data_IF_502606882356
#
_entry.id   IF_502606882356
#
_cell.length_a   1.000
_cell.length_b   1.000
_cell.length_c   1.000
_cell.angle_alpha   90.00
_cell.angle_beta   90.00
_cell.angle_gamma   90.00
#
_symmetry.space_group_name_H-M   'P 1'
#
loop_
_entity.id
_entity.type
_entity.pdbx_description
1 polymer ?
2 non-polymer ?
3 non-polymer ?
4 non-polymer ?
5 non-polymer ?
6 non-polymer ?
7 water ?
#
# COMPACT_ATOMS: atom_id res chain seq x y z
N UNK A 26 -7.03 14.75 23.41
CA UNK A 26 -7.80 13.91 22.50
C UNK A 26 -7.00 13.64 21.21
N UNK A 27 -7.08 12.40 20.67
CA UNK A 27 -6.38 12.00 19.46
C UNK A 27 -7.19 12.24 18.18
N UNK A 28 -6.56 12.96 17.24
CA UNK A 28 -7.17 13.37 15.99
C UNK A 28 -6.18 13.13 14.86
N UNK A 29 -6.61 12.25 13.96
CA UNK A 29 -5.81 11.79 12.87
C UNK A 29 -6.22 12.40 11.55
N UNK A 30 -5.23 12.60 10.71
CA UNK A 30 -5.41 13.02 9.34
C UNK A 30 -4.85 11.88 8.55
N UNK A 31 -5.72 11.15 7.83
CA UNK A 31 -5.28 10.10 6.95
C UNK A 31 -5.15 10.72 5.54
N UNK A 32 -3.93 10.82 5.05
CA UNK A 32 -3.73 11.44 3.73
C UNK A 32 -3.69 10.30 2.72
N UNK A 33 -4.84 10.05 2.05
CA UNK A 33 -4.98 8.94 1.10
C UNK A 33 -5.88 7.88 1.68
N UNK A 34 -7.04 8.32 2.23
CA UNK A 34 -7.97 7.49 3.00
C UNK A 34 -8.67 6.38 2.18
N UNK A 35 -8.73 6.50 0.87
CA UNK A 35 -9.40 5.44 0.09
C UNK A 35 -8.36 4.44 -0.45
N UNK A 36 -7.09 4.65 -0.08
CA UNK A 36 -5.97 3.80 -0.49
C UNK A 36 -5.90 2.45 0.23
N UNK A 37 -5.00 1.57 -0.23
CA UNK A 37 -4.88 0.20 0.31
C UNK A 37 -4.51 0.23 1.85
N UNK A 38 -3.76 1.26 2.30
CA UNK A 38 -3.42 1.41 3.72
C UNK A 38 -4.39 2.42 4.38
N UNK A 39 -4.67 3.53 3.69
CA UNK A 39 -5.60 4.52 4.22
C UNK A 39 -6.94 3.90 4.63
N UNK A 40 -7.45 2.95 3.83
CA UNK A 40 -8.73 2.30 4.12
C UNK A 40 -8.65 1.36 5.36
N UNK A 41 -7.45 0.76 5.63
CA UNK A 41 -7.22 -0.04 6.86
C UNK A 41 -7.15 0.93 8.05
N UNK A 42 -6.44 2.06 7.88
CA UNK A 42 -6.35 3.07 8.95
C UNK A 42 -7.77 3.63 9.29
N UNK A 43 -8.64 3.82 8.27
CA UNK A 43 -10.00 4.32 8.45
C UNK A 43 -10.85 3.33 9.23
N UNK A 44 -10.61 2.01 9.09
CA UNK A 44 -11.39 1.03 9.85
C UNK A 44 -10.80 0.84 11.25
N UNK A 45 -9.47 0.90 11.41
CA UNK A 45 -8.85 0.62 12.72
C UNK A 45 -8.79 1.80 13.67
N UNK A 46 -8.38 2.98 13.20
CA UNK A 46 -8.31 4.13 14.10
C UNK A 46 -9.57 4.35 14.92
N UNK A 47 -10.81 4.24 14.36
CA UNK A 47 -11.99 4.53 15.19
C UNK A 47 -12.34 3.48 16.27
N UNK A 48 -11.79 2.26 16.20
CA UNK A 48 -12.10 1.20 17.18
C UNK A 48 -11.75 1.58 18.63
N UNK A 49 -12.58 1.13 19.58
CA UNK A 49 -12.44 1.42 21.00
C UNK A 49 -11.14 0.90 21.62
N UNK A 50 -10.69 -0.29 21.20
CA UNK A 50 -9.45 -0.88 21.73
C UNK A 50 -8.16 -0.30 21.11
N UNK A 51 -8.26 0.62 20.12
CA UNK A 51 -7.08 1.21 19.47
C UNK A 51 -6.30 2.12 20.46
N UNK A 52 -4.93 1.98 20.53
CA UNK A 52 -4.14 2.85 21.44
C UNK A 52 -4.33 4.34 21.16
N UNK A 53 -4.36 5.16 22.24
CA UNK A 53 -4.53 6.62 22.24
C UNK A 53 -5.96 7.04 21.87
N UNK A 54 -6.85 6.07 21.68
CA UNK A 54 -8.27 6.32 21.37
C UNK A 54 -9.04 6.99 22.51
N UNK A 55 -10.30 7.45 22.28
CA UNK A 55 -11.06 7.40 21.02
C UNK A 55 -10.44 8.35 19.99
N UNK A 56 -10.37 7.94 18.71
CA UNK A 56 -9.80 8.80 17.67
C UNK A 56 -10.87 9.47 16.89
N UNK A 57 -10.68 10.77 16.66
CA UNK A 57 -11.46 11.54 15.70
C UNK A 57 -10.60 11.36 14.43
N UNK A 58 -11.24 11.14 13.27
CA UNK A 58 -10.51 10.89 12.02
C UNK A 58 -10.96 11.77 10.81
N UNK A 59 -10.00 12.45 10.17
CA UNK A 59 -10.24 13.17 8.91
C UNK A 59 -9.57 12.26 7.87
N UNK A 60 -10.26 12.06 6.74
CA UNK A 60 -9.73 11.28 5.63
C UNK A 60 -9.69 12.11 4.35
N UNK A 61 -8.54 12.21 3.70
CA UNK A 61 -8.39 12.99 2.46
C UNK A 61 -8.16 12.07 1.26
N UNK A 62 -8.80 12.39 0.13
CA UNK A 62 -8.60 11.81 -1.22
C UNK A 62 -9.27 12.81 -2.23
N UNK A 63 -8.93 12.67 -3.51
CA UNK A 63 -9.49 13.54 -4.54
C UNK A 63 -10.88 13.08 -4.99
N UNK A 64 -11.11 11.76 -5.17
CA UNK A 64 -12.43 11.39 -5.70
C UNK A 64 -13.59 11.56 -4.72
N UNK A 65 -14.86 11.58 -5.19
CA UNK A 65 -15.96 11.50 -4.22
C UNK A 65 -15.85 10.18 -3.44
N UNK A 66 -16.32 10.17 -2.17
CA UNK A 66 -16.26 8.97 -1.33
C UNK A 66 -16.95 7.71 -1.95
N UNK A 67 -16.18 6.62 -2.17
CA UNK A 67 -16.79 5.38 -2.71
C UNK A 67 -17.59 4.63 -1.63
N UNK A 68 -18.59 3.83 -2.05
CA UNK A 68 -19.47 3.04 -1.16
C UNK A 68 -18.74 2.13 -0.15
N UNK A 69 -17.64 1.47 -0.59
CA UNK A 69 -16.87 0.55 0.26
C UNK A 69 -16.04 1.25 1.34
N UNK A 70 -15.98 2.60 1.33
CA UNK A 70 -15.26 3.39 2.34
C UNK A 70 -16.26 4.00 3.37
N UNK A 71 -17.57 3.94 3.08
CA UNK A 71 -18.65 4.53 3.91
C UNK A 71 -18.80 3.91 5.33
N UNK A 72 -18.49 2.60 5.47
CA UNK A 72 -18.65 1.83 6.71
C UNK A 72 -17.75 2.29 7.88
N UNK A 73 -16.92 3.31 7.64
CA UNK A 73 -15.99 3.88 8.59
C UNK A 73 -16.53 5.22 9.06
N UNK A 74 -16.54 5.51 10.38
CA UNK A 74 -17.08 6.79 10.83
C UNK A 74 -16.08 7.96 10.76
N UNK A 75 -15.44 8.18 9.60
CA UNK A 75 -14.47 9.27 9.43
C UNK A 75 -15.09 10.56 8.80
N UNK A 76 -14.41 11.72 8.96
CA UNK A 76 -14.79 12.98 8.33
C UNK A 76 -14.03 13.02 6.99
N UNK A 77 -14.73 12.68 5.92
CA UNK A 77 -14.17 12.59 4.58
C UNK A 77 -14.01 13.99 3.96
N UNK A 78 -12.81 14.31 3.44
CA UNK A 78 -12.51 15.60 2.82
C UNK A 78 -11.95 15.40 1.42
N UNK A 79 -12.56 16.04 0.41
CA UNK A 79 -12.07 15.99 -0.96
C UNK A 79 -10.99 17.06 -1.10
N UNK A 80 -9.77 16.66 -1.45
CA UNK A 80 -8.64 17.59 -1.60
C UNK A 80 -7.58 16.97 -2.49
N UNK A 81 -7.03 17.78 -3.40
CA UNK A 81 -5.91 17.42 -4.27
C UNK A 81 -4.67 18.09 -3.64
N UNK A 82 -3.86 17.27 -3.01
CA UNK A 82 -2.69 17.74 -2.26
C UNK A 82 -1.54 18.15 -3.22
N UNK A 83 -1.73 17.94 -4.56
CA UNK A 83 -0.72 18.42 -5.49
C UNK A 83 -1.02 19.89 -5.78
N UNK A 84 -2.20 20.37 -5.28
CA UNK A 84 -2.67 21.75 -5.42
C UNK A 84 -2.47 22.52 -4.07
N UNK A 85 -1.45 23.44 -4.02
CA UNK A 85 -1.20 24.22 -2.76
C UNK A 85 -2.38 25.07 -2.30
N UNK A 86 -3.14 25.61 -3.25
CA UNK A 86 -4.32 26.44 -3.00
C UNK A 86 -5.43 25.57 -2.38
N UNK A 87 -5.70 24.37 -2.99
CA UNK A 87 -6.71 23.42 -2.47
C UNK A 87 -6.34 22.92 -1.07
N UNK A 88 -5.04 22.60 -0.86
CA UNK A 88 -4.52 22.08 0.42
C UNK A 88 -4.73 23.12 1.53
N UNK A 89 -4.31 24.38 1.27
CA UNK A 89 -4.47 25.51 2.20
C UNK A 89 -5.96 25.64 2.57
N UNK A 90 -6.86 25.58 1.58
CA UNK A 90 -8.30 25.73 1.76
C UNK A 90 -8.99 24.63 2.63
N UNK A 91 -8.79 23.36 2.29
CA UNK A 91 -9.38 22.18 2.94
C UNK A 91 -8.73 21.78 4.26
N UNK A 92 -7.43 22.04 4.43
CA UNK A 92 -6.71 21.57 5.60
C UNK A 92 -6.49 22.63 6.66
N UNK A 93 -6.30 23.89 6.27
CA UNK A 93 -6.13 24.98 7.25
C UNK A 93 -7.24 25.02 8.32
N UNK A 94 -8.53 24.68 8.03
CA UNK A 94 -9.53 24.72 9.12
C UNK A 94 -9.39 23.58 10.13
N UNK A 95 -8.58 22.50 9.81
CA UNK A 95 -8.47 21.35 10.71
C UNK A 95 -7.33 21.56 11.71
N UNK A 96 -7.64 22.41 12.69
CA UNK A 96 -6.74 22.85 13.75
C UNK A 96 -6.53 21.84 14.90
N UNK A 97 -7.45 20.88 15.06
CA UNK A 97 -7.39 19.89 16.15
C UNK A 97 -6.49 18.63 15.86
N UNK A 98 -5.87 18.53 14.63
CA UNK A 98 -5.01 17.37 14.27
C UNK A 98 -3.82 17.20 15.24
N UNK A 99 -3.66 15.96 15.73
CA UNK A 99 -2.55 15.56 16.59
C UNK A 99 -1.57 14.59 15.84
N UNK A 100 -2.09 13.74 14.91
CA UNK A 100 -1.27 12.75 14.18
C UNK A 100 -1.59 12.75 12.68
N UNK A 101 -0.54 12.86 11.87
CA UNK A 101 -0.63 12.79 10.39
C UNK A 101 -0.16 11.39 9.91
N UNK A 102 -1.02 10.67 9.16
CA UNK A 102 -0.68 9.34 8.55
C UNK A 102 -0.66 9.56 7.01
N UNK A 103 0.53 9.65 6.43
CA UNK A 103 0.70 9.97 5.00
C UNK A 103 0.86 8.71 4.21
N UNK A 104 -0.22 8.34 3.49
CA UNK A 104 -0.28 7.03 2.77
C UNK A 104 -0.75 7.24 1.31
N UNK A 105 0.04 8.03 0.58
CA UNK A 105 -0.31 8.30 -0.83
C UNK A 105 0.94 8.56 -1.70
N UNK A 106 0.78 8.61 -3.02
CA UNK A 106 1.90 8.96 -3.91
C UNK A 106 1.35 9.27 -5.31
N UNK A 107 2.16 9.80 -6.19
CA UNK A 107 1.80 10.04 -7.56
C UNK A 107 2.84 9.35 -8.44
N UNK A 108 2.37 8.60 -9.44
CA UNK A 108 3.23 7.93 -10.41
C UNK A 108 3.56 8.84 -11.57
N UNK A 109 4.83 8.80 -12.02
CA UNK A 109 5.31 9.56 -13.20
C UNK A 109 6.19 8.63 -14.05
N UNK A 110 6.49 9.01 -15.27
CA UNK A 110 7.28 8.17 -16.19
C UNK A 110 8.76 7.96 -15.76
N UNK A 111 9.35 8.93 -15.03
CA UNK A 111 10.72 8.75 -14.52
C UNK A 111 10.79 9.08 -13.04
N UNK A 112 11.82 8.50 -12.36
CA UNK A 112 12.06 8.77 -10.94
C UNK A 112 12.28 10.28 -10.65
N UNK A 113 13.01 11.01 -11.51
CA UNK A 113 13.23 12.46 -11.25
C UNK A 113 11.87 13.22 -11.17
N UNK A 114 10.93 12.87 -12.05
CA UNK A 114 9.57 13.45 -12.05
C UNK A 114 8.78 13.01 -10.80
N UNK A 115 8.95 11.75 -10.36
CA UNK A 115 8.34 11.23 -9.16
C UNK A 115 8.88 12.02 -7.95
N UNK A 116 10.22 12.35 -7.92
CA UNK A 116 10.79 13.16 -6.79
C UNK A 116 10.11 14.54 -6.72
N UNK A 117 9.99 15.25 -7.86
CA UNK A 117 9.34 16.56 -7.90
C UNK A 117 7.84 16.45 -7.46
N UNK A 118 7.06 15.53 -8.10
CA UNK A 118 5.63 15.45 -7.77
C UNK A 118 5.34 15.02 -6.32
N UNK A 119 6.08 14.00 -5.79
CA UNK A 119 5.89 13.51 -4.44
C UNK A 119 6.46 14.42 -3.41
N UNK A 120 7.54 15.15 -3.71
CA UNK A 120 8.08 16.09 -2.72
C UNK A 120 7.08 17.23 -2.50
N UNK A 121 6.54 17.78 -3.60
CA UNK A 121 5.54 18.85 -3.55
C UNK A 121 4.29 18.43 -2.78
N UNK A 122 3.83 17.20 -3.01
CA UNK A 122 2.61 16.70 -2.36
C UNK A 122 2.74 16.67 -0.82
N UNK A 123 3.89 16.16 -0.34
CA UNK A 123 4.18 16.05 1.10
C UNK A 123 4.38 17.46 1.70
N UNK A 124 5.19 18.30 1.00
CA UNK A 124 5.47 19.69 1.41
C UNK A 124 4.17 20.53 1.47
N UNK A 125 3.24 20.33 0.52
CA UNK A 125 1.97 21.06 0.53
C UNK A 125 1.18 20.74 1.78
N UNK A 126 1.14 19.46 2.22
CA UNK A 126 0.42 19.03 3.43
C UNK A 126 1.09 19.59 4.68
N UNK A 127 2.38 19.35 4.80
CA UNK A 127 3.16 19.74 5.97
C UNK A 127 3.20 21.25 6.18
N UNK A 128 3.38 22.05 5.10
CA UNK A 128 3.44 23.52 5.15
C UNK A 128 2.17 24.13 5.68
N UNK A 129 1.06 23.33 5.66
CA UNK A 129 -0.24 23.80 6.11
C UNK A 129 -0.55 23.30 7.51
N UNK A 130 -0.40 21.96 7.72
CA UNK A 130 -0.72 21.32 8.99
C UNK A 130 0.22 21.82 10.15
N UNK A 131 1.53 21.97 9.91
CA UNK A 131 2.45 22.32 11.02
C UNK A 131 2.13 23.72 11.63
N UNK A 132 2.05 24.83 10.84
CA UNK A 132 1.69 26.12 11.44
C UNK A 132 0.23 26.19 11.92
N UNK A 133 -0.68 25.32 11.39
CA UNK A 133 -2.07 25.43 11.80
C UNK A 133 -2.52 24.45 12.88
N UNK A 134 -1.63 23.54 13.33
CA UNK A 134 -2.06 22.58 14.34
C UNK A 134 -1.22 22.63 15.61
N UNK A 135 -1.65 23.40 16.63
CA UNK A 135 -0.80 23.54 17.84
C UNK A 135 -0.56 22.26 18.63
N UNK A 136 -1.48 21.26 18.50
CA UNK A 136 -1.41 19.98 19.25
C UNK A 136 -0.79 18.87 18.42
N UNK A 137 -0.22 19.21 17.25
CA UNK A 137 0.42 18.27 16.36
C UNK A 137 1.63 17.58 17.03
N UNK A 138 1.55 16.23 17.19
CA UNK A 138 2.58 15.41 17.86
C UNK A 138 3.44 14.60 16.92
N UNK A 139 2.83 14.05 15.83
CA UNK A 139 3.57 13.10 15.00
C UNK A 139 3.17 13.08 13.52
N UNK A 140 4.17 12.86 12.65
CA UNK A 140 3.99 12.68 11.23
C UNK A 140 4.56 11.30 10.87
N UNK A 141 3.66 10.42 10.46
CA UNK A 141 3.98 9.09 10.03
C UNK A 141 3.98 9.06 8.50
N UNK A 142 5.12 8.73 7.89
CA UNK A 142 5.27 8.70 6.43
C UNK A 142 5.43 7.27 5.91
N UNK A 143 4.53 6.84 5.01
CA UNK A 143 4.71 5.52 4.40
C UNK A 143 5.58 5.62 3.14
N UNK A 144 6.64 4.79 3.08
CA UNK A 144 7.45 4.60 1.89
C UNK A 144 7.40 3.09 1.50
N UNK A 145 8.54 2.43 1.38
CA UNK A 145 8.56 1.07 0.92
C UNK A 145 9.92 0.50 0.61
N UNK A 146 9.88 -0.78 0.26
CA UNK A 146 11.02 -1.66 0.00
C UNK A 146 11.86 -1.10 -1.17
N UNK A 147 11.27 -0.25 -2.06
CA UNK A 147 12.05 0.39 -3.15
C UNK A 147 13.12 1.35 -2.58
N UNK A 148 13.03 1.65 -1.27
CA UNK A 148 14.12 2.38 -0.58
C UNK A 148 15.49 1.61 -0.78
N UNK A 149 15.43 0.26 -0.75
CA UNK A 149 16.62 -0.59 -0.86
C UNK A 149 16.87 -1.13 -2.27
N UNK A 150 15.79 -1.49 -3.06
CA UNK A 150 15.98 -2.16 -4.37
C UNK A 150 16.07 -1.14 -5.53
N UNK A 151 15.67 0.10 -5.27
CA UNK A 151 15.71 1.18 -6.25
C UNK A 151 14.37 1.48 -6.93
N UNK A 152 14.34 2.59 -7.69
CA UNK A 152 13.08 2.94 -8.44
C UNK A 152 12.67 1.84 -9.43
N UNK A 153 11.40 1.86 -9.85
CA UNK A 153 10.83 0.91 -10.79
C UNK A 153 11.70 0.55 -11.95
N UNK A 154 12.17 1.55 -12.64
CA UNK A 154 12.90 1.35 -13.87
C UNK A 154 14.41 1.03 -13.65
N UNK A 155 14.87 0.84 -12.37
CA UNK A 155 16.25 0.42 -12.12
C UNK A 155 16.32 -0.92 -11.39
N UNK A 156 15.17 -1.38 -10.87
CA UNK A 156 15.09 -2.68 -10.13
C UNK A 156 15.72 -3.79 -11.01
N UNK A 157 16.67 -4.56 -10.45
CA UNK A 157 17.34 -5.66 -11.13
C UNK A 157 18.51 -5.18 -11.98
N UNK A 158 18.70 -3.85 -12.10
CA UNK A 158 19.74 -3.35 -13.01
C UNK A 158 20.86 -2.67 -12.28
N UNK A 159 20.74 -2.62 -10.94
CA UNK A 159 21.77 -1.96 -10.12
C UNK A 159 22.27 -2.84 -8.95
N UNK A 160 23.45 -2.52 -8.43
CA UNK A 160 23.99 -3.19 -7.27
C UNK A 160 23.25 -2.66 -6.02
N UNK A 161 22.62 -3.57 -5.28
CA UNK A 161 21.94 -3.17 -4.05
C UNK A 161 22.74 -3.75 -2.88
N UNK A 162 22.41 -3.37 -1.65
CA UNK A 162 22.98 -4.03 -0.48
C UNK A 162 22.41 -5.45 -0.44
N UNK A 163 23.05 -6.34 0.27
CA UNK A 163 22.52 -7.71 0.30
C UNK A 163 21.27 -7.89 1.19
N UNK A 164 20.23 -8.64 0.74
CA UNK A 164 19.08 -8.93 1.65
C UNK A 164 19.50 -9.89 2.79
N UNK A 165 18.80 -9.93 3.93
CA UNK A 165 17.59 -9.17 4.30
C UNK A 165 17.93 -7.68 4.56
N UNK A 166 17.15 -6.83 4.01
CA UNK A 166 17.36 -5.37 4.10
C UNK A 166 17.05 -4.87 5.49
N UNK A 167 18.01 -4.11 6.06
CA UNK A 167 17.90 -3.49 7.38
C UNK A 167 17.82 -2.00 7.16
N UNK A 168 17.21 -1.31 8.09
CA UNK A 168 16.80 0.07 7.94
C UNK A 168 17.89 1.09 7.86
N UNK A 169 18.99 0.84 8.50
CA UNK A 169 19.88 1.98 8.56
C UNK A 169 21.20 1.78 7.75
N UNK A 170 21.12 1.01 6.66
CA UNK A 170 22.21 0.91 5.71
C UNK A 170 22.19 2.16 4.79
N UNK A 171 23.29 2.50 4.10
CA UNK A 171 23.26 3.70 3.25
C UNK A 171 22.30 3.62 2.07
N UNK A 172 21.75 4.77 1.68
CA UNK A 172 20.87 4.91 0.51
C UNK A 172 21.63 4.58 -0.76
N UNK A 173 20.92 4.08 -1.76
CA UNK A 173 21.48 3.84 -3.09
C UNK A 173 21.86 5.17 -3.70
N UNK A 174 22.92 5.19 -4.53
CA UNK A 174 23.39 6.41 -5.16
C UNK A 174 22.61 6.75 -6.46
N UNK A 175 21.28 6.67 -6.41
CA UNK A 175 20.35 6.98 -7.50
C UNK A 175 19.19 7.71 -6.83
N UNK A 176 18.57 8.63 -7.57
CA UNK A 176 17.38 9.40 -7.15
C UNK A 176 16.29 8.40 -6.77
N UNK A 177 15.54 8.77 -5.78
CA UNK A 177 14.45 7.92 -5.26
C UNK A 177 13.55 8.91 -4.54
N UNK A 178 12.25 8.96 -4.89
CA UNK A 178 11.33 9.97 -4.30
C UNK A 178 11.17 9.76 -2.76
N UNK A 179 11.42 8.53 -2.27
CA UNK A 179 11.38 8.22 -0.83
C UNK A 179 12.49 9.02 -0.12
N UNK A 180 13.69 9.18 -0.74
CA UNK A 180 14.84 9.89 -0.13
C UNK A 180 14.47 11.36 -0.10
N UNK A 181 13.84 11.87 -1.17
CA UNK A 181 13.37 13.26 -1.26
C UNK A 181 12.35 13.54 -0.12
N UNK A 182 11.38 12.63 0.05
CA UNK A 182 10.34 12.78 1.05
C UNK A 182 10.91 12.70 2.45
N UNK A 183 11.83 11.71 2.70
CA UNK A 183 12.47 11.64 4.03
C UNK A 183 13.20 12.96 4.39
N UNK A 184 14.08 13.46 3.49
CA UNK A 184 14.87 14.70 3.73
C UNK A 184 13.91 15.88 3.94
N UNK A 185 12.81 15.95 3.16
CA UNK A 185 11.78 17.03 3.31
C UNK A 185 11.14 16.91 4.70
N UNK A 186 10.74 15.67 5.11
CA UNK A 186 10.15 15.35 6.43
C UNK A 186 11.06 15.80 7.58
N UNK A 187 12.37 15.47 7.48
CA UNK A 187 13.32 15.79 8.54
C UNK A 187 13.45 17.30 8.72
N UNK A 188 13.50 18.02 7.62
CA UNK A 188 13.60 19.47 7.76
C UNK A 188 12.22 20.10 8.15
N UNK A 189 11.10 19.47 7.79
CA UNK A 189 9.79 20.04 8.18
C UNK A 189 9.53 19.96 9.68
N UNK A 190 9.89 18.83 10.30
CA UNK A 190 9.64 18.59 11.73
C UNK A 190 10.45 19.54 12.64
N UNK A 191 11.57 20.12 12.12
CA UNK A 191 12.41 21.09 12.86
C UNK A 191 11.64 22.37 13.23
N UNK A 192 10.63 22.77 12.41
CA UNK A 192 9.77 23.95 12.59
C UNK A 192 8.94 23.89 13.88
N UNK A 193 8.72 22.72 14.45
CA UNK A 193 7.91 22.65 15.65
C UNK A 193 8.63 21.80 16.69
N UNK A 194 8.84 22.36 17.87
CA UNK A 194 9.50 21.63 18.95
C UNK A 194 8.58 20.54 19.50
N UNK A 195 9.18 19.38 19.72
CA UNK A 195 8.45 18.22 20.20
C UNK A 195 7.72 17.45 19.11
N UNK A 196 7.83 17.91 17.84
CA UNK A 196 7.22 17.20 16.71
C UNK A 196 8.08 15.96 16.32
N UNK A 197 7.50 14.77 16.27
CA UNK A 197 8.27 13.55 15.89
C UNK A 197 7.81 12.94 14.58
N UNK A 198 8.65 12.10 13.97
CA UNK A 198 8.34 11.45 12.72
C UNK A 198 8.61 9.97 12.80
N UNK A 199 8.11 9.23 11.83
CA UNK A 199 8.41 7.81 11.63
C UNK A 199 8.24 7.53 10.11
N UNK A 200 8.96 6.56 9.60
CA UNK A 200 8.90 6.14 8.19
C UNK A 200 8.58 4.64 8.25
N UNK A 201 7.70 4.21 7.35
CA UNK A 201 7.21 2.85 7.34
C UNK A 201 7.47 2.28 5.98
N UNK A 202 8.19 1.12 5.95
CA UNK A 202 8.61 0.54 4.68
C UNK A 202 8.04 -0.85 4.38
N UNK A 203 6.81 -0.92 3.86
CA UNK A 203 6.26 -2.25 3.53
C UNK A 203 6.80 -2.78 2.19
N UNK A 204 6.64 -4.09 2.00
CA UNK A 204 6.90 -4.69 0.69
C UNK A 204 5.55 -4.71 -0.03
N UNK A 205 5.29 -5.71 -0.90
CA UNK A 205 4.05 -5.77 -1.67
C UNK A 205 2.89 -5.89 -0.67
N UNK A 206 1.87 -5.02 -0.83
CA UNK A 206 0.79 -4.98 0.17
C UNK A 206 -0.35 -5.86 -0.18
N UNK A 207 -0.80 -6.66 0.81
CA UNK A 207 -2.02 -7.45 0.64
C UNK A 207 -3.08 -6.64 1.39
N UNK A 208 -4.04 -6.11 0.66
CA UNK A 208 -5.12 -5.34 1.26
C UNK A 208 -6.36 -5.22 0.44
N UNK A 209 -7.19 -4.31 0.86
CA UNK A 209 -8.41 -4.02 0.14
C UNK A 209 -8.49 -2.53 -0.23
N UNK A 210 -8.65 -2.28 -1.50
CA UNK A 210 -8.91 -0.96 -2.12
C UNK A 210 -9.04 -1.02 -3.65
N UNK A 211 -10.31 -0.97 -4.13
CA UNK A 211 -10.57 -0.93 -5.59
C UNK A 211 -10.03 0.37 -6.25
N UNK A 212 -9.57 1.36 -5.42
CA UNK A 212 -9.01 2.61 -5.95
C UNK A 212 -7.45 2.67 -5.93
N UNK A 213 -6.79 1.73 -5.25
CA UNK A 213 -5.32 1.68 -5.14
C UNK A 213 -4.66 1.52 -6.51
N UNK A 214 -3.53 2.21 -6.62
CA UNK A 214 -2.68 2.20 -7.79
C UNK A 214 -1.81 0.94 -7.79
N UNK A 215 -1.64 0.29 -6.60
CA UNK A 215 -0.80 -0.91 -6.46
C UNK A 215 -1.51 -1.93 -5.56
N UNK A 216 -2.38 -2.76 -6.13
CA UNK A 216 -3.20 -3.74 -5.40
C UNK A 216 -3.05 -5.10 -6.02
N UNK A 217 -2.06 -5.82 -5.52
CA UNK A 217 -1.74 -7.14 -6.06
C UNK A 217 -2.93 -8.12 -5.87
N UNK A 218 -3.48 -8.21 -4.67
CA UNK A 218 -4.56 -9.16 -4.39
C UNK A 218 -5.80 -8.85 -5.27
N UNK A 219 -6.23 -7.60 -5.30
CA UNK A 219 -7.40 -7.22 -6.09
C UNK A 219 -7.21 -7.55 -7.58
N UNK A 220 -6.00 -7.29 -8.10
CA UNK A 220 -5.68 -7.53 -9.51
C UNK A 220 -5.72 -9.04 -9.77
N UNK A 221 -5.13 -9.85 -8.85
CA UNK A 221 -5.10 -11.29 -9.05
C UNK A 221 -6.51 -11.91 -9.02
N UNK A 222 -7.40 -11.36 -8.17
CA UNK A 222 -8.81 -11.81 -8.06
C UNK A 222 -9.54 -11.57 -9.36
N UNK A 223 -9.35 -10.36 -9.95
CA UNK A 223 -10.00 -10.02 -11.22
C UNK A 223 -9.49 -11.01 -12.31
N UNK A 224 -8.15 -11.23 -12.35
CA UNK A 224 -7.53 -12.19 -13.26
C UNK A 224 -8.15 -13.61 -13.09
N UNK A 225 -8.26 -14.08 -11.86
CA UNK A 225 -8.86 -15.40 -11.55
C UNK A 225 -10.33 -15.44 -12.00
N UNK A 226 -11.09 -14.35 -11.76
CA UNK A 226 -12.50 -14.26 -12.18
C UNK A 226 -12.66 -14.36 -13.71
N UNK A 227 -11.79 -13.65 -14.47
CA UNK A 227 -11.79 -13.63 -15.96
C UNK A 227 -11.49 -15.07 -16.47
N UNK A 228 -10.45 -15.75 -15.91
CA UNK A 228 -10.07 -17.14 -16.21
C UNK A 228 -11.30 -18.06 -15.97
N UNK A 229 -11.95 -17.94 -14.80
CA UNK A 229 -13.15 -18.75 -14.49
C UNK A 229 -14.29 -18.51 -15.56
N UNK A 230 -14.56 -17.23 -15.88
CA UNK A 230 -15.56 -16.87 -16.85
C UNK A 230 -15.28 -17.47 -18.24
N UNK A 231 -14.01 -17.34 -18.70
CA UNK A 231 -13.61 -17.82 -20.01
C UNK A 231 -13.19 -19.28 -20.07
N UNK A 232 -13.40 -20.04 -18.97
CA UNK A 232 -13.05 -21.46 -18.86
C UNK A 232 -11.59 -21.76 -19.13
N UNK A 233 -10.70 -20.81 -18.78
CA UNK A 233 -9.25 -20.93 -18.99
C UNK A 233 -8.52 -21.28 -17.72
N UNK A 234 -7.34 -21.92 -17.86
CA UNK A 234 -6.57 -22.32 -16.69
C UNK A 234 -5.87 -21.10 -16.08
N UNK A 235 -5.70 -21.11 -14.74
CA UNK A 235 -5.05 -20.02 -14.01
C UNK A 235 -3.54 -20.07 -14.22
N UNK A 236 -3.08 -19.52 -15.33
CA UNK A 236 -1.68 -19.51 -15.74
C UNK A 236 -0.95 -18.49 -14.88
N UNK A 237 0.27 -18.81 -14.48
CA UNK A 237 1.06 -17.93 -13.64
C UNK A 237 1.75 -16.85 -14.48
N UNK A 238 1.41 -15.55 -14.29
CA UNK A 238 2.04 -14.49 -15.11
C UNK A 238 3.24 -13.89 -14.38
N UNK A 239 4.31 -14.67 -14.29
CA UNK A 239 5.53 -14.25 -13.65
C UNK A 239 6.72 -15.12 -13.99
N UNK A 240 7.89 -14.78 -13.40
CA UNK A 240 9.19 -15.44 -13.60
C UNK A 240 9.32 -16.67 -12.64
N UNK A 241 10.31 -17.52 -12.91
CA UNK A 241 10.60 -18.69 -12.09
C UNK A 241 10.94 -18.29 -10.65
N UNK A 242 11.74 -17.21 -10.47
CA UNK A 242 12.16 -16.78 -9.14
C UNK A 242 10.98 -16.35 -8.24
N UNK A 243 9.97 -15.69 -8.85
CA UNK A 243 8.76 -15.32 -8.10
C UNK A 243 7.95 -16.60 -7.82
N UNK A 244 7.99 -17.59 -8.70
CA UNK A 244 7.23 -18.83 -8.49
C UNK A 244 7.76 -19.73 -7.35
N UNK A 245 9.06 -20.09 -7.44
CA UNK A 245 9.73 -21.02 -6.55
C UNK A 245 10.69 -20.40 -5.54
N UNK A 246 10.97 -19.11 -5.66
CA UNK A 246 11.91 -18.51 -4.72
C UNK A 246 11.10 -18.09 -3.50
N UNK A 247 11.76 -17.65 -2.41
CA UNK A 247 10.97 -17.19 -1.27
C UNK A 247 10.42 -15.77 -1.59
N UNK A 248 9.23 -15.46 -1.10
CA UNK A 248 8.60 -14.12 -1.14
C UNK A 248 8.13 -13.73 0.27
N UNK A 249 7.82 -12.46 0.44
CA UNK A 249 7.21 -11.93 1.66
C UNK A 249 6.18 -10.88 1.22
N UNK A 250 5.43 -10.34 2.17
CA UNK A 250 4.39 -9.35 1.85
C UNK A 250 4.03 -8.65 3.17
N UNK A 251 3.24 -7.58 3.05
CA UNK A 251 2.92 -6.70 4.16
C UNK A 251 1.41 -6.56 4.21
N UNK A 252 0.81 -7.14 5.23
CA UNK A 252 -0.65 -7.10 5.35
C UNK A 252 -1.09 -5.64 5.64
N UNK A 253 -2.13 -5.13 4.96
CA UNK A 253 -2.57 -3.72 5.09
C UNK A 253 -2.97 -3.34 6.52
N UNK A 254 -3.66 -4.26 7.23
CA UNK A 254 -4.06 -4.01 8.61
C UNK A 254 -2.80 -3.96 9.53
N UNK A 255 -1.86 -4.90 9.29
CA UNK A 255 -0.62 -4.95 10.05
C UNK A 255 0.16 -3.60 9.84
N UNK A 256 0.23 -3.13 8.58
CA UNK A 256 0.86 -1.81 8.30
C UNK A 256 0.11 -0.72 9.05
N UNK A 257 -1.27 -0.74 8.98
CA UNK A 257 -2.05 0.25 9.75
C UNK A 257 -1.65 0.20 11.26
N UNK A 258 -1.53 -1.01 11.87
CA UNK A 258 -1.14 -1.15 13.29
C UNK A 258 0.24 -0.59 13.56
N UNK A 259 1.16 -0.81 12.63
CA UNK A 259 2.56 -0.36 12.68
C UNK A 259 2.61 1.21 12.67
N UNK A 260 1.83 1.85 11.79
CA UNK A 260 1.66 3.32 11.75
C UNK A 260 1.19 3.79 13.15
N UNK A 261 0.12 3.21 13.67
CA UNK A 261 -0.45 3.60 14.98
C UNK A 261 0.57 3.43 16.15
N UNK A 262 1.26 2.22 16.24
CA UNK A 262 2.27 1.92 17.24
C UNK A 262 3.33 3.03 17.22
N UNK A 263 3.92 3.32 16.03
CA UNK A 263 4.96 4.34 15.91
C UNK A 263 4.44 5.71 16.25
N UNK A 264 3.15 5.96 15.99
CA UNK A 264 2.57 7.28 16.26
C UNK A 264 2.39 7.53 17.77
N UNK A 265 2.20 6.48 18.57
CA UNK A 265 1.92 6.65 20.01
C UNK A 265 3.06 6.15 20.96
N UNK A 266 3.98 5.30 20.48
CA UNK A 266 5.01 4.74 21.36
C UNK A 266 6.24 5.68 21.35
N UNK A 267 6.59 6.28 22.49
CA UNK A 267 7.74 7.21 22.50
C UNK A 267 9.06 6.51 22.23
N UNK A 268 9.16 5.20 22.47
CA UNK A 268 10.41 4.53 22.14
C UNK A 268 10.54 4.28 20.62
N UNK A 269 9.50 4.59 19.84
CA UNK A 269 9.57 4.41 18.41
C UNK A 269 9.88 5.71 17.66
N UNK A 270 9.91 6.84 18.39
CA UNK A 270 10.05 8.17 17.78
C UNK A 270 11.28 8.35 16.91
N UNK A 271 11.13 9.14 15.83
CA UNK A 271 12.22 9.55 14.91
C UNK A 271 13.02 8.38 14.36
N UNK A 272 12.30 7.37 13.85
CA UNK A 272 12.94 6.18 13.31
C UNK A 272 12.21 5.71 12.06
N UNK A 273 12.95 5.09 11.13
CA UNK A 273 12.40 4.43 9.96
C UNK A 273 12.28 2.90 10.29
N UNK A 274 11.17 2.26 9.94
CA UNK A 274 11.01 0.85 10.22
C UNK A 274 10.47 0.12 8.99
N UNK A 275 10.95 -1.13 8.76
CA UNK A 275 10.35 -2.03 7.80
C UNK A 275 9.05 -2.54 8.41
N UNK A 276 8.10 -3.00 7.59
CA UNK A 276 6.86 -3.61 8.11
C UNK A 276 6.42 -4.72 7.12
N UNK A 277 6.75 -5.97 7.47
CA UNK A 277 6.42 -7.13 6.67
C UNK A 277 5.89 -8.15 7.71
N UNK A 278 5.24 -9.18 7.23
CA UNK A 278 4.39 -10.08 8.04
C UNK A 278 5.08 -11.01 9.00
N UNK A 279 6.38 -11.21 8.90
CA UNK A 279 7.08 -12.10 9.86
C UNK A 279 7.23 -13.52 9.39
N UNK A 280 6.84 -13.82 8.17
CA UNK A 280 6.97 -15.18 7.59
C UNK A 280 7.35 -15.01 6.11
N UNK A 281 7.47 -16.11 5.39
CA UNK A 281 7.83 -16.08 3.98
C UNK A 281 6.87 -17.09 3.34
N UNK A 282 6.76 -17.01 2.02
CA UNK A 282 5.91 -17.99 1.27
C UNK A 282 6.47 -18.16 -0.14
N UNK A 283 5.79 -18.97 -0.93
CA UNK A 283 6.13 -19.13 -2.36
C UNK A 283 4.84 -19.00 -3.15
N UNK A 284 4.88 -18.24 -4.25
CA UNK A 284 3.75 -18.07 -5.16
C UNK A 284 3.24 -19.41 -5.64
N UNK A 285 4.14 -20.38 -5.83
CA UNK A 285 3.77 -21.77 -6.20
C UNK A 285 2.65 -22.29 -5.24
N UNK A 286 2.77 -22.04 -3.91
CA UNK A 286 1.80 -22.46 -2.90
C UNK A 286 0.54 -21.57 -2.93
N UNK A 287 0.75 -20.25 -3.07
CA UNK A 287 -0.39 -19.29 -3.06
C UNK A 287 -1.21 -19.41 -4.32
N UNK A 288 -0.61 -19.91 -5.44
CA UNK A 288 -1.34 -20.12 -6.70
C UNK A 288 -2.56 -21.07 -6.52
N UNK A 289 -2.38 -22.15 -5.72
CA UNK A 289 -3.42 -23.13 -5.39
C UNK A 289 -4.57 -22.46 -4.67
N UNK A 290 -4.23 -21.64 -3.69
CA UNK A 290 -5.17 -20.90 -2.84
C UNK A 290 -6.04 -19.98 -3.69
N UNK A 291 -5.39 -19.22 -4.61
CA UNK A 291 -6.08 -18.28 -5.51
C UNK A 291 -7.05 -19.10 -6.46
N UNK A 292 -6.55 -20.19 -7.07
CA UNK A 292 -7.34 -21.03 -7.99
C UNK A 292 -8.57 -21.60 -7.23
N UNK A 293 -8.32 -22.18 -6.03
CA UNK A 293 -9.37 -22.76 -5.21
C UNK A 293 -10.44 -21.67 -4.86
N UNK A 294 -10.02 -20.43 -4.51
CA UNK A 294 -11.00 -19.39 -4.13
C UNK A 294 -11.95 -18.97 -5.28
N UNK A 295 -11.55 -19.13 -6.56
CA UNK A 295 -12.39 -18.73 -7.68
C UNK A 295 -12.91 -19.94 -8.52
N UNK A 296 -12.67 -21.17 -8.05
CA UNK A 296 -13.18 -22.37 -8.73
C UNK A 296 -12.58 -22.60 -10.10
N UNK A 297 -11.28 -22.26 -10.26
CA UNK A 297 -10.55 -22.34 -11.54
C UNK A 297 -9.53 -23.47 -11.41
N UNK A 298 -9.17 -24.04 -12.56
CA UNK A 298 -8.12 -25.06 -12.65
C UNK A 298 -6.78 -24.35 -12.42
N UNK A 299 -5.97 -24.89 -11.52
CA UNK A 299 -4.68 -24.32 -11.16
C UNK A 299 -3.64 -24.59 -12.22
N UNK A 300 -3.23 -23.52 -12.86
CA UNK A 300 -2.14 -23.57 -13.82
C UNK A 300 -0.86 -23.42 -13.04
N UNK A 301 0.25 -23.48 -13.71
CA UNK A 301 1.51 -23.36 -13.01
C UNK A 301 2.51 -22.50 -13.79
N UNK A 302 3.75 -22.43 -13.26
CA UNK A 302 4.83 -21.77 -13.95
C UNK A 302 5.21 -22.69 -15.15
N UNK A 303 5.45 -22.09 -16.33
CA UNK A 303 5.80 -22.78 -17.56
C UNK A 303 7.12 -22.20 -18.00
N UNK A 304 8.16 -23.07 -18.02
CA UNK A 304 9.54 -22.74 -18.37
C UNK A 304 9.71 -22.03 -19.74
N UNK A 305 8.63 -21.82 -20.55
CA UNK A 305 8.83 -21.05 -21.77
C UNK A 305 8.98 -19.53 -21.40
N UNK A 306 7.97 -18.64 -21.33
CA UNK A 306 6.58 -18.51 -21.77
C UNK A 306 6.32 -17.01 -21.72
N UNK A 307 6.95 -16.36 -20.70
CA UNK A 307 6.92 -14.92 -20.40
C UNK A 307 5.49 -14.34 -20.51
N UNK A 308 4.56 -14.87 -19.67
CA UNK A 308 3.20 -14.39 -19.73
C UNK A 308 3.07 -13.05 -19.03
N UNK A 309 2.45 -12.07 -19.71
CA UNK A 309 2.23 -10.74 -19.13
C UNK A 309 0.75 -10.43 -19.06
N UNK A 310 0.24 -10.00 -17.85
CA UNK A 310 -1.18 -9.65 -17.67
C UNK A 310 -1.59 -8.42 -18.47
N UNK A 311 -0.65 -7.47 -18.67
CA UNK A 311 -0.88 -6.27 -19.45
C UNK A 311 -1.28 -6.63 -20.89
N UNK A 312 -0.66 -7.68 -21.48
CA UNK A 312 -0.93 -8.18 -22.82
C UNK A 312 -2.10 -9.15 -22.83
N UNK A 313 -2.09 -10.18 -21.98
CA UNK A 313 -3.23 -11.10 -21.89
C UNK A 313 -4.57 -10.38 -21.68
N UNK A 314 -4.61 -9.35 -20.80
CA UNK A 314 -5.88 -8.70 -20.46
C UNK A 314 -6.25 -7.45 -21.31
N UNK A 315 -5.51 -7.17 -22.39
CA UNK A 315 -5.83 -6.07 -23.30
C UNK A 315 -7.19 -6.40 -23.95
N UNK A 316 -8.10 -5.41 -23.94
CA UNK A 316 -9.46 -5.56 -24.49
C UNK A 316 -10.41 -6.49 -23.75
N UNK A 317 -10.21 -6.75 -22.44
CA UNK A 317 -11.14 -7.61 -21.66
C UNK A 317 -12.28 -6.82 -20.98
N UNK A 318 -12.37 -5.49 -21.23
CA UNK A 318 -13.43 -4.63 -20.65
C UNK A 318 -14.82 -5.19 -20.90
N UNK A 319 -15.19 -5.70 -22.13
CA UNK A 319 -16.56 -6.25 -22.30
C UNK A 319 -16.75 -7.50 -21.46
N UNK A 320 -15.70 -8.35 -21.34
CA UNK A 320 -15.71 -9.59 -20.58
C UNK A 320 -15.89 -9.25 -19.09
N UNK A 321 -15.23 -8.17 -18.62
CA UNK A 321 -15.41 -7.72 -17.24
C UNK A 321 -16.86 -7.28 -17.00
N UNK A 322 -17.51 -6.61 -18.00
CA UNK A 322 -18.91 -6.15 -17.92
C UNK A 322 -19.91 -7.33 -17.83
N UNK A 323 -19.63 -8.44 -18.54
CA UNK A 323 -20.38 -9.70 -18.52
C UNK A 323 -20.32 -10.25 -17.09
N UNK A 324 -19.08 -10.39 -16.53
CA UNK A 324 -18.80 -10.87 -15.17
C UNK A 324 -19.51 -9.99 -14.15
N UNK A 325 -19.40 -8.65 -14.30
CA UNK A 325 -20.11 -7.70 -13.41
C UNK A 325 -21.66 -7.97 -13.43
N UNK A 326 -22.27 -7.99 -14.62
CA UNK A 326 -23.71 -8.22 -14.81
C UNK A 326 -24.18 -9.60 -14.30
N UNK A 327 -23.45 -10.69 -14.67
CA UNK A 327 -23.87 -12.06 -14.35
C UNK A 327 -23.80 -12.41 -12.89
N UNK A 328 -22.91 -11.75 -12.12
CA UNK A 328 -22.72 -12.04 -10.69
C UNK A 328 -23.23 -10.97 -9.72
N UNK A 329 -23.94 -9.95 -10.22
CA UNK A 329 -24.47 -8.85 -9.39
C UNK A 329 -23.39 -8.05 -8.64
N UNK A 330 -22.26 -7.80 -9.30
CA UNK A 330 -21.11 -7.11 -8.71
C UNK A 330 -21.31 -5.58 -8.68
N UNK A 331 -20.55 -4.86 -7.82
CA UNK A 331 -20.51 -3.39 -7.87
C UNK A 331 -19.96 -3.00 -9.28
N UNK A 332 -20.41 -1.88 -9.85
CA UNK A 332 -19.96 -1.48 -11.18
C UNK A 332 -18.57 -0.88 -11.03
N UNK A 333 -17.54 -1.56 -11.61
CA UNK A 333 -16.17 -1.09 -11.59
C UNK A 333 -15.57 -1.03 -12.98
N UNK A 334 -14.54 -0.20 -13.12
CA UNK A 334 -13.83 -0.10 -14.39
C UNK A 334 -12.69 -1.05 -14.24
N UNK A 335 -12.53 -1.94 -15.21
CA UNK A 335 -11.43 -2.88 -15.28
C UNK A 335 -10.07 -2.24 -14.93
N UNK A 336 -9.76 -1.03 -15.53
CA UNK A 336 -8.51 -0.31 -15.31
C UNK A 336 -8.31 0.17 -13.87
N UNK A 337 -9.40 0.37 -13.10
CA UNK A 337 -9.23 0.80 -11.68
C UNK A 337 -8.95 -0.40 -10.79
N UNK A 338 -9.76 -1.43 -11.01
CA UNK A 338 -9.79 -2.61 -10.17
C UNK A 338 -8.65 -3.60 -10.51
N UNK A 339 -8.02 -3.49 -11.67
CA UNK A 339 -6.95 -4.44 -12.04
C UNK A 339 -5.78 -3.66 -12.65
N UNK A 340 -4.74 -3.43 -11.88
CA UNK A 340 -3.56 -2.65 -12.35
C UNK A 340 -2.56 -3.69 -12.87
N UNK A 341 -2.81 -4.16 -14.13
CA UNK A 341 -2.03 -5.25 -14.76
C UNK A 341 -0.51 -5.01 -14.75
N UNK A 342 -0.07 -3.75 -15.02
CA UNK A 342 1.34 -3.36 -15.04
C UNK A 342 2.02 -3.67 -13.69
N UNK A 343 1.31 -3.40 -12.60
CA UNK A 343 1.87 -3.58 -11.26
C UNK A 343 2.01 -5.09 -10.94
N UNK A 344 0.96 -5.90 -11.25
CA UNK A 344 1.07 -7.35 -11.01
C UNK A 344 2.27 -7.90 -11.83
N UNK A 345 2.40 -7.49 -13.11
CA UNK A 345 3.57 -7.89 -13.93
C UNK A 345 4.88 -7.41 -13.31
N UNK A 346 4.97 -6.13 -12.90
CA UNK A 346 6.24 -5.66 -12.28
C UNK A 346 6.62 -6.42 -10.99
N UNK A 347 5.62 -6.94 -10.24
CA UNK A 347 5.78 -7.71 -9.00
C UNK A 347 6.22 -9.15 -9.32
N UNK A 348 5.46 -9.85 -10.17
CA UNK A 348 5.72 -11.26 -10.42
C UNK A 348 6.85 -11.53 -11.43
N UNK A 349 7.38 -10.50 -12.12
CA UNK A 349 8.44 -10.80 -13.07
C UNK A 349 9.84 -10.59 -12.47
N UNK A 350 9.92 -10.40 -11.15
CA UNK A 350 11.22 -10.25 -10.46
C UNK A 350 11.35 -11.15 -9.19
N UNK A 351 12.60 -11.41 -8.69
CA UNK A 351 12.76 -12.08 -7.36
C UNK A 351 12.22 -11.17 -6.27
N UNK A 352 11.92 -11.72 -5.10
CA UNK A 352 11.41 -10.88 -4.00
C UNK A 352 12.46 -10.92 -2.85
N UNK A 353 13.50 -10.03 -2.88
CA UNK A 353 14.48 -10.05 -1.78
C UNK A 353 13.79 -9.65 -0.46
N UNK A 354 14.12 -10.39 0.58
CA UNK A 354 13.52 -10.25 1.91
C UNK A 354 14.04 -9.07 2.72
N UNK A 355 13.22 -8.62 3.67
CA UNK A 355 13.66 -7.56 4.60
C UNK A 355 13.68 -8.15 6.02
N UNK A 356 14.12 -7.37 6.95
CA UNK A 356 14.28 -7.77 8.37
C UNK A 356 13.26 -7.09 9.28
N UNK A 357 12.68 -7.84 10.23
CA UNK A 357 11.76 -7.19 11.19
C UNK A 357 12.42 -6.98 12.56
N UNK A 358 13.75 -7.19 12.65
CA UNK A 358 14.50 -7.14 13.91
C UNK A 358 14.37 -5.74 14.53
N UNK A 359 14.54 -4.67 13.76
CA UNK A 359 14.47 -3.31 14.35
C UNK A 359 13.08 -3.03 15.00
N UNK A 360 11.96 -3.42 14.32
CA UNK A 360 10.61 -3.27 14.83
C UNK A 360 10.40 -4.05 16.10
N UNK A 361 10.79 -5.38 16.07
CA UNK A 361 10.67 -6.25 17.25
C UNK A 361 11.55 -5.77 18.41
N UNK A 362 12.76 -5.30 18.13
CA UNK A 362 13.65 -4.79 19.21
C UNK A 362 13.04 -3.53 19.86
N UNK A 363 12.18 -2.80 19.15
CA UNK A 363 11.51 -1.57 19.63
C UNK A 363 10.13 -1.88 20.26
N UNK A 364 9.75 -3.17 20.38
CA UNK A 364 8.49 -3.57 21.02
C UNK A 364 7.33 -3.90 20.08
N UNK A 365 7.51 -3.78 18.75
CA UNK A 365 6.43 -4.09 17.85
C UNK A 365 6.50 -5.56 17.49
N UNK A 366 5.56 -6.33 18.02
CA UNK A 366 5.53 -7.79 17.81
C UNK A 366 4.40 -8.23 16.91
N UNK A 367 3.74 -7.26 16.25
CA UNK A 367 2.65 -7.63 15.35
C UNK A 367 3.15 -8.50 14.23
N UNK A 368 2.33 -9.39 13.73
CA UNK A 368 2.72 -10.29 12.62
C UNK A 368 1.44 -10.75 11.96
N UNK A 369 1.58 -11.43 10.77
CA UNK A 369 0.44 -12.07 10.16
C UNK A 369 0.92 -13.37 9.54
N UNK A 370 0.03 -14.39 9.55
CA UNK A 370 0.23 -15.61 8.76
C UNK A 370 -0.11 -15.12 7.30
N UNK A 371 0.91 -15.10 6.36
CA UNK A 371 0.68 -14.53 5.01
C UNK A 371 -0.39 -15.28 4.21
N UNK A 372 -0.49 -16.60 4.34
CA UNK A 372 -1.51 -17.38 3.60
C UNK A 372 -2.89 -17.06 4.10
N UNK A 373 -3.08 -16.92 5.43
CA UNK A 373 -4.37 -16.52 5.99
C UNK A 373 -4.74 -15.10 5.60
N UNK A 374 -3.76 -14.20 5.50
CA UNK A 374 -3.93 -12.81 5.13
C UNK A 374 -4.41 -12.82 3.68
N UNK A 375 -3.75 -13.61 2.83
CA UNK A 375 -4.10 -13.67 1.40
C UNK A 375 -5.61 -14.06 1.26
N UNK A 376 -6.04 -15.15 1.92
CA UNK A 376 -7.43 -15.61 1.85
C UNK A 376 -8.39 -14.48 2.36
N UNK A 377 -8.08 -13.90 3.52
CA UNK A 377 -8.84 -12.81 4.14
C UNK A 377 -9.05 -11.61 3.16
N UNK A 378 -8.01 -11.19 2.44
CA UNK A 378 -8.15 -10.06 1.50
C UNK A 378 -8.92 -10.46 0.20
N UNK A 379 -8.80 -11.73 -0.26
CA UNK A 379 -9.56 -12.22 -1.40
C UNK A 379 -11.03 -12.13 -0.95
N UNK A 380 -11.34 -12.64 0.30
CA UNK A 380 -12.68 -12.72 0.78
C UNK A 380 -13.26 -11.33 1.00
N UNK A 381 -12.40 -10.33 1.31
CA UNK A 381 -12.91 -8.97 1.45
C UNK A 381 -13.36 -8.37 0.07
N UNK A 382 -12.61 -8.65 -0.98
CA UNK A 382 -12.94 -8.22 -2.35
C UNK A 382 -14.31 -8.90 -2.78
N UNK A 383 -14.49 -10.16 -2.39
CA UNK A 383 -15.73 -10.88 -2.66
C UNK A 383 -16.86 -10.31 -1.82
N UNK A 384 -16.61 -10.01 -0.52
CA UNK A 384 -17.66 -9.52 0.38
C UNK A 384 -18.24 -8.18 -0.04
N UNK A 385 -17.42 -7.33 -0.67
CA UNK A 385 -17.83 -6.02 -1.17
C UNK A 385 -18.32 -6.11 -2.62
N UNK A 386 -18.49 -7.33 -3.14
CA UNK A 386 -19.02 -7.59 -4.48
C UNK A 386 -18.17 -6.90 -5.56
N UNK A 387 -16.84 -6.86 -5.35
CA UNK A 387 -15.91 -6.34 -6.36
C UNK A 387 -15.64 -7.45 -7.36
N UNK A 388 -15.57 -8.70 -6.84
CA UNK A 388 -15.30 -9.88 -7.67
C UNK A 388 -16.28 -10.95 -7.31
N UNK A 389 -16.47 -12.01 -8.15
CA UNK A 389 -17.42 -13.08 -7.75
C UNK A 389 -16.87 -13.93 -6.61
#
# INVERSE_FOLDING_TARGET
MSWWWAGAIGAAKKRSDEDEALPKHSSVALIVGVTGIVGNSLAEILPLADTPSGPWKVYGVARRPRPAWNEDNPINYIRCDISDPKDTQEKLSPLTDITHVFYVTWANRSTEVERCEANGKMLKNVLDVVIPNCPDLKHISLQTGRKHYVGPFELIGKIETHDPPFTEDLPRLKFDNFYYTQEDLLFEEVEKKEGLTWSVHRPGNIFGFSPYSMMNLVGTLCVYAAICKHEGKVLRFPGCKAAWDGYSDCSDADLIAEHHIWAAVDPYAKNEAFNVSNGDVFKWKHFWKVLAEQFGVECGEYEEGENLKLQDLMKGKEPVWEEIVRENGLASTNLEDVAVWWFSDAVLDIPCPLDSMNKSKEHGFLGFRNSKNSFISWIDKAKAYKIVP
#
